data_IF_739368649418
#
_entry.id   IF_739368649418
#
_cell.length_a   1.000
_cell.length_b   1.000
_cell.length_c   1.000
_cell.angle_alpha   90.00
_cell.angle_beta   90.00
_cell.angle_gamma   90.00
#
_symmetry.space_group_name_H-M   'P 1'
#
loop_
_entity.id
_entity.type
_entity.pdbx_description
1 polymer ?
#
# COMPACT_ATOMS: atom_id res chain seq x y z
N UNK A 1 -13.25 11.64 2.40
CA UNK A 1 -13.21 11.12 3.96
C UNK A 1 -13.98 11.64 4.94
N UNK A 2 -13.97 10.82 6.04
CA UNK A 2 -15.21 10.72 7.39
C UNK A 2 -14.35 12.86 7.84
N UNK A 3 -15.56 13.20 7.83
CA UNK A 3 -15.43 14.78 8.70
C UNK A 3 -14.20 14.49 10.05
N UNK A 4 -14.25 13.34 10.67
CA UNK A 4 -13.40 13.54 11.57
C UNK A 4 -11.82 13.30 11.24
N UNK A 5 -11.67 12.33 10.47
CA UNK A 5 -10.60 12.45 9.89
C UNK A 5 -9.90 13.46 9.58
N UNK A 6 -10.52 14.29 8.83
CA UNK A 6 -10.04 15.76 8.01
C UNK A 6 -10.02 16.61 9.14
N UNK A 7 -10.45 16.31 10.26
CA UNK A 7 -10.41 17.31 11.35
C UNK A 7 -8.80 16.99 12.20
N UNK A 8 -8.86 16.06 12.46
CA UNK A 8 -7.38 15.08 13.09
C UNK A 8 -6.20 15.58 11.68
N UNK A 9 -6.31 15.42 10.50
CA UNK A 9 -5.62 15.82 9.72
C UNK A 9 -5.35 17.27 9.99
N UNK A 10 -5.92 18.20 10.08
CA UNK A 10 -5.86 19.88 10.11
C UNK A 10 -4.88 19.78 11.20
N UNK A 11 -5.21 19.01 12.71
CA UNK A 11 -4.18 19.16 13.83
C UNK A 11 -2.88 19.19 13.57
N UNK A 12 -2.82 17.58 12.81
CA UNK A 12 -1.49 16.86 11.98
C UNK A 12 -0.30 18.38 11.31
N UNK A 13 -1.34 18.81 10.59
CA UNK A 13 -0.96 20.27 10.17
C UNK A 13 -0.04 21.32 10.96
N UNK A 14 -0.83 21.60 12.29
CA UNK A 14 -0.64 23.12 13.31
C UNK A 14 0.43 22.23 13.97
N UNK A 15 0.50 20.75 14.26
CA UNK A 15 1.77 19.91 15.00
C UNK A 15 2.89 20.25 14.23
N UNK A 16 2.78 19.73 12.64
CA UNK A 16 4.06 19.97 11.59
C UNK A 16 4.01 21.29 11.25
N UNK A 17 3.73 22.48 11.25
CA UNK A 17 3.60 24.04 11.61
C UNK A 17 4.32 24.33 12.33
N UNK A 18 4.12 23.86 13.60
CA UNK A 18 5.48 24.28 14.95
C UNK A 18 6.55 23.59 14.98
N UNK A 19 6.43 22.14 15.25
CA UNK A 19 7.74 21.38 15.12
C UNK A 19 9.16 21.93 14.06
N UNK A 20 8.13 22.59 12.99
CA UNK A 20 9.08 22.48 10.97
C UNK A 20 9.90 23.93 11.88
N UNK A 21 10.04 24.64 12.85
CA UNK A 21 10.68 25.65 13.34
C UNK A 21 12.05 25.55 14.16
N UNK A 22 11.99 23.91 14.66
CA UNK A 22 13.32 23.48 14.95
C UNK A 22 14.12 22.99 13.90
N UNK A 23 15.07 23.73 13.97
CA UNK A 23 16.44 23.58 12.70
C UNK A 23 16.40 22.15 12.30
N UNK A 24 16.49 21.48 12.99
CA UNK A 24 16.82 19.81 12.86
C UNK A 24 15.70 18.63 12.68
N UNK A 25 14.19 19.55 12.55
CA UNK A 25 13.60 18.57 11.78
C UNK A 25 13.43 18.94 10.36
N UNK A 26 13.52 17.66 9.36
CA UNK A 26 13.41 17.97 8.27
C UNK A 26 12.57 17.10 7.71
N UNK A 27 11.45 16.55 8.07
CA UNK A 27 10.42 15.82 7.67
C UNK A 27 9.38 15.24 8.52
N UNK A 28 8.17 15.75 8.45
CA UNK A 28 6.99 15.02 9.59
C UNK A 28 6.29 14.55 8.65
N UNK A 29 6.19 13.31 9.17
CA UNK A 29 4.96 11.97 8.60
C UNK A 29 3.78 12.06 9.02
N UNK A 30 2.53 12.26 8.74
CA UNK A 30 1.18 11.47 9.34
C UNK A 30 1.19 10.08 8.81
N UNK A 31 0.88 9.00 9.95
CA UNK A 31 0.86 7.69 9.68
C UNK A 31 -0.28 7.28 10.37
N UNK A 32 -0.97 5.61 10.27
CA UNK A 32 -2.18 5.46 11.20
C UNK A 32 -3.39 5.40 10.05
N UNK A 33 -4.59 5.50 11.57
CA UNK A 33 -5.61 5.82 10.63
C UNK A 33 -6.19 6.90 10.12
N UNK A 34 -5.25 8.06 10.53
CA UNK A 34 -5.88 9.50 9.83
C UNK A 34 -5.29 9.88 8.61
N UNK A 35 -3.85 8.76 8.47
CA UNK A 35 -3.40 9.12 7.21
C UNK A 35 -4.14 8.34 5.65
N UNK A 36 -4.71 6.98 6.45
CA UNK A 36 -5.76 6.12 6.11
C UNK A 36 -6.93 6.82 5.32
N UNK A 37 -7.40 7.37 6.50
CA UNK A 37 -8.62 8.30 6.07
C UNK A 37 -10.18 7.56 7.27
N UNK A 38 -9.57 6.47 8.07
CA UNK A 38 -10.38 5.68 8.59
C UNK A 38 -10.44 6.09 10.08
N UNK A 39 -10.06 6.93 10.41
CA UNK A 39 -10.16 7.29 12.07
C UNK A 39 -11.22 8.17 12.28
N UNK A 40 -11.56 7.86 13.96
CA UNK A 40 -12.96 8.16 14.25
C UNK A 40 -12.44 9.22 15.11
N UNK A 41 -13.40 9.97 16.07
CA UNK A 41 -13.21 10.92 17.14
C UNK A 41 -12.31 10.22 18.23
N UNK A 42 -12.05 9.06 18.78
CA UNK A 42 -11.20 8.69 19.76
C UNK A 42 -9.65 8.32 19.09
N UNK A 43 -9.07 8.93 17.84
CA UNK A 43 -8.01 8.22 17.65
C UNK A 43 -7.42 8.43 17.53
N UNK A 44 -6.20 8.53 17.95
CA UNK A 44 -4.69 9.13 17.77
C UNK A 44 -4.48 9.57 16.29
N UNK A 45 -3.73 10.58 16.53
CA UNK A 45 -3.00 11.33 15.25
C UNK A 45 -1.51 10.64 15.62
N UNK A 46 -0.71 9.74 14.79
CA UNK A 46 -0.11 8.92 14.44
C UNK A 46 0.99 9.80 13.93
N UNK A 47 1.77 10.13 14.24
CA UNK A 47 2.90 11.40 13.32
C UNK A 47 4.66 10.52 13.65
N UNK A 48 4.98 10.45 12.85
CA UNK A 48 6.59 10.11 12.32
C UNK A 48 7.55 11.84 12.52
N UNK A 49 8.15 12.28 13.41
CA UNK A 49 9.68 13.25 12.91
C UNK A 49 10.70 12.82 12.27
N UNK A 50 11.08 13.12 11.62
CA UNK A 50 12.53 12.95 11.58
C UNK A 50 13.76 14.06 11.52
N UNK A 51 14.53 13.50 12.15
CA UNK A 51 15.70 14.74 12.77
C UNK A 51 17.29 14.80 11.81
N UNK A 52 17.61 15.94 11.04
CA UNK A 52 18.52 15.67 10.56
C UNK A 52 19.91 15.45 11.41
N UNK A 53 20.01 14.03 11.87
CA UNK A 53 20.87 13.87 12.48
C UNK A 53 21.68 12.00 12.31
N UNK A 54 22.45 11.34 13.04
CA UNK A 54 22.64 10.09 12.66
C UNK A 54 22.33 9.93 14.52
N UNK A 55 21.85 8.56 14.41
CA UNK A 55 21.19 7.39 15.50
C UNK A 55 19.90 7.95 15.76
N UNK A 56 20.01 7.61 17.50
CA UNK A 56 18.93 7.74 18.15
C UNK A 56 18.14 9.42 18.54
N UNK A 57 17.73 9.89 18.72
CA UNK A 57 17.17 11.06 19.16
C UNK A 57 17.65 11.58 20.39
N UNK A 58 18.52 12.93 20.76
CA UNK A 58 18.71 13.30 21.89
C UNK A 58 17.39 13.51 23.09
N UNK A 59 17.81 13.27 24.56
CA UNK A 59 16.89 13.27 24.99
C UNK A 59 16.21 15.07 25.14
N UNK A 60 16.91 15.87 25.11
CA UNK A 60 16.25 17.27 24.59
C UNK A 60 15.81 17.58 23.42
N UNK A 61 15.51 17.14 22.50
CA UNK A 61 15.06 17.14 21.43
C UNK A 61 13.46 16.10 21.21
N UNK A 62 13.55 15.10 22.05
CA UNK A 62 12.21 14.50 22.78
C UNK A 62 11.98 15.03 23.26
N UNK A 63 11.99 15.95 24.21
CA UNK A 63 11.02 16.46 25.30
C UNK A 63 10.83 18.61 24.60
N UNK A 64 11.63 18.92 24.12
CA UNK A 64 10.97 19.73 22.91
C UNK A 64 9.71 19.43 21.91
N UNK A 65 9.97 18.19 21.38
CA UNK A 65 8.92 18.16 20.50
C UNK A 65 8.20 17.37 21.29
N UNK A 66 7.81 16.61 22.17
CA UNK A 66 6.57 16.14 22.94
C UNK A 66 6.18 17.46 23.87
N UNK A 67 6.76 18.31 24.27
CA UNK A 67 6.10 19.57 24.75
C UNK A 67 5.23 20.36 23.11
N UNK A 68 5.79 20.80 22.40
CA UNK A 68 4.88 20.76 21.11
C UNK A 68 3.91 20.22 20.74
N UNK A 69 3.78 18.64 21.06
CA UNK A 69 2.50 17.94 20.22
C UNK A 69 1.83 17.63 22.00
N UNK A 70 2.43 17.75 22.91
CA UNK A 70 0.98 18.16 24.33
C UNK A 70 0.30 19.81 24.15
N UNK A 71 1.36 20.65 23.83
CA UNK A 71 0.50 22.23 23.38
C UNK A 71 -0.62 21.94 22.69
N UNK A 72 -0.11 21.48 21.33
CA UNK A 72 -1.04 20.89 19.72
C UNK A 72 -2.53 20.12 20.65
N UNK A 73 -2.00 19.01 21.31
CA UNK A 73 -3.03 18.44 21.89
C UNK A 73 -4.14 18.69 22.44
N UNK A 74 -3.61 19.31 23.76
CA UNK A 74 -4.36 20.01 24.55
C UNK A 74 -5.17 21.17 23.71
N UNK A 75 -4.46 22.21 23.08
CA UNK A 75 -5.55 23.03 22.32
C UNK A 75 -6.42 22.72 21.62
N UNK A 76 -6.74 21.62 21.01
CA UNK A 76 -7.24 20.58 19.95
C UNK A 76 -8.30 19.54 20.44
N UNK A 77 -8.00 19.55 21.66
CA UNK A 77 -8.60 18.44 22.70
C UNK A 77 -8.40 16.94 21.65
N UNK A 78 -7.06 16.78 21.40
CA UNK A 78 -6.60 15.51 20.55
C UNK A 78 -5.52 14.67 21.22
N UNK A 79 -5.41 13.46 20.83
CA UNK A 79 -3.81 12.96 21.57
C UNK A 79 -2.77 12.65 20.18
N UNK A 80 -1.80 13.04 20.28
CA UNK A 80 -0.94 12.77 19.28
C UNK A 80 0.74 12.06 19.95
N UNK A 81 0.28 10.77 18.94
CA UNK A 81 1.86 9.92 19.35
C UNK A 81 2.85 9.98 18.40
N UNK A 82 3.73 10.39 18.96
CA UNK A 82 5.15 10.75 18.29
C UNK A 82 5.92 9.47 17.95
N UNK A 83 6.52 9.24 17.03
CA UNK A 83 7.97 8.87 17.04
C UNK A 83 8.56 9.73 16.63
N UNK A 84 10.05 9.69 17.06
CA UNK A 84 10.99 10.38 16.57
C UNK A 84 12.36 9.13 15.66
N UNK A 85 12.71 9.66 14.67
CA UNK A 85 14.11 9.07 13.88
C UNK A 85 14.52 10.09 13.41
N UNK A 86 15.62 9.27 12.95
CA UNK A 86 17.00 9.74 11.64
C UNK A 86 16.95 9.43 10.39
N UNK A 87 17.34 10.28 9.63
CA UNK A 87 17.24 10.23 7.83
C UNK A 87 17.25 8.31 7.28
N UNK A 88 18.05 7.84 8.39
CA UNK A 88 18.25 6.35 7.83
C UNK A 88 17.36 5.35 8.43
N UNK A 89 16.26 5.83 9.40
CA UNK A 89 15.13 5.15 10.11
C UNK A 89 16.12 3.73 11.04
N UNK A 90 17.37 4.32 11.52
CA UNK A 90 18.39 3.62 11.85
C UNK A 90 17.72 2.79 13.66
N UNK A 91 16.91 3.50 14.52
CA UNK A 91 16.21 2.82 15.53
C UNK A 91 15.03 2.01 15.41
N UNK A 92 14.21 2.00 14.20
CA UNK A 92 13.22 1.28 13.88
C UNK A 92 13.27 -0.06 13.18
N UNK A 93 11.80 -0.63 13.48
CA UNK A 93 11.84 -1.97 13.32
C UNK A 93 11.43 -1.87 11.15
N UNK A 94 11.88 -3.03 10.59
CA UNK A 94 12.11 -2.56 9.35
C UNK A 94 10.44 -2.61 8.61
N UNK A 95 9.02 -3.09 9.49
CA UNK A 95 8.32 -3.60 8.78
C UNK A 95 7.31 -2.65 9.10
N UNK A 96 7.81 -1.52 10.53
CA UNK A 96 7.00 -0.34 10.68
C UNK A 96 7.57 0.74 9.63
N UNK A 97 8.43 0.81 9.28
CA UNK A 97 9.24 1.47 8.16
C UNK A 97 8.63 1.80 7.11
N UNK A 98 8.38 0.52 6.04
CA UNK A 98 7.81 -0.09 5.58
C UNK A 98 6.36 0.83 5.37
N UNK A 99 5.59 0.01 6.67
CA UNK A 99 3.89 1.13 6.66
C UNK A 99 4.41 2.18 6.78
N UNK A 100 5.03 2.93 7.50
CA UNK A 100 4.86 4.38 6.95
C UNK A 100 5.66 5.04 6.22
N UNK A 101 6.41 4.26 5.20
CA UNK A 101 6.52 4.78 3.63
C UNK A 101 5.36 4.47 2.99
N UNK A 102 4.62 3.18 3.02
CA UNK A 102 3.47 2.75 2.40
C UNK A 102 2.43 3.69 2.36
N UNK A 103 2.01 3.58 3.61
CA UNK A 103 0.75 4.61 3.73
C UNK A 103 0.94 5.76 4.11
N UNK A 104 2.20 6.72 4.92
CA UNK A 104 1.89 7.71 5.52
C UNK A 104 2.28 8.51 4.08
N UNK A 105 1.49 10.24 4.62
CA UNK A 105 1.42 11.38 4.20
C UNK A 105 2.55 12.12 4.52
N UNK A 106 3.56 12.81 4.11
CA UNK A 106 4.60 13.84 4.42
C UNK A 106 3.64 15.31 4.40
N UNK A 107 3.69 15.86 5.82
CA UNK A 107 2.66 17.07 6.19
C UNK A 107 3.98 18.25 6.35
N UNK A 108 5.25 17.96 6.08
CA UNK A 108 6.42 19.07 6.35
C UNK A 108 7.44 17.94 5.86
N UNK A 109 8.10 18.77 4.57
CA UNK A 109 9.49 18.52 4.36
C UNK A 109 10.96 19.80 4.24
N UNK A 110 11.35 20.06 5.13
CA UNK A 110 12.23 21.18 4.70
C UNK A 110 12.75 21.24 3.47
N UNK A 111 13.34 19.72 2.91
CA UNK A 111 13.90 19.42 1.24
C UNK A 111 12.93 18.21 0.99
N UNK A 112 11.85 18.76 0.10
CA UNK A 112 11.53 17.39 -0.34
C UNK A 112 12.51 16.25 -1.16
N UNK A 113 12.90 15.45 -0.22
CA UNK A 113 13.10 14.05 -0.71
C UNK A 113 12.05 13.73 -1.44
N UNK A 114 12.30 14.22 -3.01
CA UNK A 114 11.75 13.03 -3.78
C UNK A 114 12.95 11.97 -3.75
N UNK A 115 12.25 10.90 -2.97
CA UNK A 115 12.76 9.52 -2.54
C UNK A 115 12.67 9.17 -3.99
N UNK A 116 14.15 8.96 -4.62
CA UNK A 116 14.75 8.67 -5.54
C UNK A 116 14.12 6.79 -6.22
N UNK A 117 13.23 6.87 -5.10
CA UNK A 117 12.11 5.83 -4.80
C UNK A 117 10.86 5.94 -4.62
N UNK A 118 10.41 6.94 -5.59
CA UNK A 118 8.96 7.45 -5.70
C UNK A 118 8.29 6.32 -6.78
N UNK A 119 9.46 5.50 -7.62
CA UNK A 119 8.86 4.66 -8.34
C UNK A 119 8.39 3.08 -7.77
N UNK A 120 8.91 2.78 -6.17
CA UNK A 120 8.86 1.44 -5.52
C UNK A 120 7.38 1.38 -4.96
N UNK A 121 6.98 0.32 -5.47
CA UNK A 121 5.34 0.01 -4.64
C UNK A 121 5.53 -1.28 -4.36
N UNK A 122 4.70 -1.34 -2.92
CA UNK A 122 4.86 -2.65 -2.65
C UNK A 122 3.88 -3.85 -3.63
N UNK A 123 4.25 -4.86 -3.66
CA UNK A 123 4.04 -6.00 -4.41
C UNK A 123 4.01 -7.33 -3.58
N UNK A 124 3.07 -8.32 -3.77
CA UNK A 124 3.49 -9.59 -3.04
C UNK A 124 3.89 -10.45 -4.16
N UNK A 125 4.74 -11.42 -4.09
CA UNK A 125 4.98 -12.84 -4.31
C UNK A 125 4.30 -13.55 -4.07
N UNK A 126 3.24 -14.31 -4.52
CA UNK A 126 2.53 -15.46 -3.84
C UNK A 126 2.65 -16.54 -4.58
N UNK A 127 3.15 -18.05 -3.56
CA UNK A 127 3.69 -19.35 -3.97
C UNK A 127 2.68 -19.83 -3.38
N UNK A 128 1.80 -20.74 -4.53
CA UNK A 128 0.73 -22.04 -3.83
C UNK A 128 0.94 -23.53 -4.40
N UNK A 129 0.44 -23.80 -4.03
CA UNK A 129 0.65 -25.37 -4.14
C UNK A 129 -1.07 -26.26 -4.45
N UNK A 130 -0.96 -26.58 -5.76
CA UNK A 130 -2.51 -27.29 -6.10
C UNK A 130 -1.93 -28.81 -6.23
N UNK A 131 -1.14 -29.43 -6.02
CA UNK A 131 -0.62 -30.53 -6.07
C UNK A 131 -1.55 -31.29 -5.48
N UNK A 132 -2.18 -31.21 -4.10
CA UNK A 132 -3.12 -32.04 -3.41
C UNK A 132 -4.56 -31.64 -3.53
N UNK A 133 -4.74 -31.17 -4.56
CA UNK A 133 -6.48 -30.51 -5.21
C UNK A 133 -7.02 -31.79 -5.76
N UNK A 134 -8.54 -31.88 -6.10
CA UNK A 134 -8.82 -32.71 -7.27
C UNK A 134 -8.94 -31.57 -8.42
N UNK A 135 -8.72 -32.39 -9.30
CA UNK A 135 -8.58 -31.89 -11.03
C UNK A 135 -9.58 -31.01 -11.07
N UNK A 136 -10.36 -30.38 -10.53
CA UNK A 136 -11.74 -29.73 -11.11
C UNK A 136 -11.44 -28.07 -10.78
N UNK A 137 -11.15 -28.76 -9.10
CA UNK A 137 -10.51 -27.06 -8.32
C UNK A 137 -9.18 -26.46 -9.05
N UNK A 138 -8.20 -27.26 -9.06
CA UNK A 138 -7.20 -26.67 -9.67
C UNK A 138 -7.65 -26.23 -11.13
N UNK A 139 -8.58 -26.68 -11.87
CA UNK A 139 -9.17 -25.82 -13.17
C UNK A 139 -9.70 -24.69 -12.53
N UNK A 140 -10.41 -24.70 -11.54
CA UNK A 140 -11.18 -23.94 -11.22
C UNK A 140 -10.18 -22.68 -10.73
N UNK A 141 -9.62 -22.54 -9.90
CA UNK A 141 -8.57 -21.53 -9.67
C UNK A 141 -7.57 -21.21 -10.61
N UNK A 142 -7.27 -22.34 -11.40
CA UNK A 142 -6.55 -21.79 -12.91
C UNK A 142 -7.63 -20.21 -13.44
N UNK A 143 -8.54 -20.86 -14.03
CA UNK A 143 -9.78 -19.92 -14.93
C UNK A 143 -9.83 -18.59 -14.07
N UNK A 144 -9.65 -18.96 -12.43
CA UNK A 144 -9.97 -17.76 -11.79
C UNK A 144 -8.89 -16.81 -11.92
N UNK A 145 -7.83 -17.51 -11.89
CA UNK A 145 -6.09 -16.74 -11.82
C UNK A 145 -6.04 -16.03 -12.92
N UNK A 146 -6.03 -16.78 -14.00
CA UNK A 146 -5.59 -16.86 -15.43
C UNK A 146 -6.31 -16.34 -16.66
N UNK A 147 -7.95 -16.74 -16.06
CA UNK A 147 -8.93 -16.48 -16.86
C UNK A 147 -8.48 -17.46 -18.09
N UNK A 148 -9.81 -17.12 -19.06
CA UNK A 148 -9.61 -18.38 -20.00
C UNK A 148 -10.09 -17.88 -21.14
N UNK A 149 -10.06 -18.25 -22.72
CA UNK A 149 -10.42 -17.95 -24.23
C UNK A 149 -11.30 -19.40 -24.31
N UNK A 150 -12.44 -19.20 -24.75
CA UNK A 150 -13.54 -19.69 -25.15
C UNK A 150 -13.81 -19.81 -26.84
N UNK A 151 -14.00 -20.82 -27.78
CA UNK A 151 -13.75 -20.76 -29.22
C UNK A 151 -15.00 -21.12 -28.55
N UNK A 152 -15.46 -20.50 -29.66
CA UNK A 152 -17.04 -21.05 -30.19
C UNK A 152 -17.71 -21.13 -31.86
N UNK A 153 -17.82 -21.90 -32.60
CA UNK A 153 -18.27 -22.39 -34.14
C UNK A 153 -19.47 -21.94 -34.71
N UNK A 154 -19.85 -20.77 -35.49
CA UNK A 154 -21.27 -21.18 -35.90
C UNK A 154 -20.79 -20.61 -37.56
N UNK A 155 -21.54 -21.47 -38.04
CA UNK A 155 -21.48 -22.07 -39.14
C UNK A 155 -19.83 -22.39 -39.91
N UNK A 156 -19.54 -21.36 -40.85
CA UNK A 156 -17.99 -20.96 -40.60
C UNK A 156 -16.82 -20.33 -40.49
N UNK A 157 -17.55 -19.51 -39.30
CA UNK A 157 -16.83 -18.12 -38.63
C UNK A 157 -16.40 -19.03 -36.80
N UNK A 158 -15.77 -19.01 -36.90
CA UNK A 158 -14.53 -19.36 -35.00
C UNK A 158 -14.56 -17.92 -34.40
N UNK A 159 -15.25 -17.35 -33.49
CA UNK A 159 -15.32 -16.24 -32.40
C UNK A 159 -14.70 -17.24 -31.11
N UNK A 160 -14.09 -16.00 -30.72
CA UNK A 160 -13.22 -16.09 -29.50
C UNK A 160 -13.61 -15.41 -28.42
N UNK A 161 -13.50 -16.03 -27.50
CA UNK A 161 -14.38 -14.91 -26.52
C UNK A 161 -13.69 -15.27 -25.04
N UNK A 162 -12.54 -14.07 -24.80
CA UNK A 162 -11.87 -14.33 -23.68
C UNK A 162 -12.41 -13.19 -22.13
N UNK A 163 -12.30 -14.55 -21.30
CA UNK A 163 -12.58 -13.87 -19.89
C UNK A 163 -11.36 -13.60 -19.06
N UNK A 164 -10.88 -12.63 -18.53
CA UNK A 164 -10.07 -12.27 -18.16
C UNK A 164 -9.51 -12.91 -16.70
N UNK A 165 -8.27 -13.16 -16.31
CA UNK A 165 -8.01 -13.88 -14.83
C UNK A 165 -7.54 -12.30 -14.08
N UNK A 166 -8.03 -12.64 -12.64
CA UNK A 166 -7.64 -12.10 -11.98
C UNK A 166 -6.38 -11.23 -11.93
N UNK A 167 -5.48 -11.90 -12.00
CA UNK A 167 -3.93 -11.49 -12.30
C UNK A 167 -3.71 -10.66 -13.20
N UNK A 168 -4.71 -10.97 -14.87
CA UNK A 168 -4.80 -9.47 -15.26
C UNK A 168 -5.28 -8.42 -15.33
N UNK A 169 -6.40 -8.71 -13.83
CA UNK A 169 -7.42 -7.26 -13.91
C UNK A 169 -6.76 -6.56 -13.46
N UNK A 170 -5.73 -7.03 -12.04
CA UNK A 170 -5.22 -6.49 -11.18
C UNK A 170 -3.65 -5.81 -11.43
N UNK A 171 -3.26 -6.03 -13.16
CA UNK A 171 -2.12 -6.08 -13.72
C UNK A 171 -1.08 -6.73 -12.80
N UNK A 172 -1.35 -7.57 -12.62
CA UNK A 172 0.19 -8.81 -12.28
C UNK A 172 0.02 -9.71 -13.15
N UNK A 173 1.31 -10.57 -12.68
CA UNK A 173 2.01 -11.54 -13.62
C UNK A 173 2.48 -12.79 -12.87
N UNK A 174 2.30 -13.50 -13.95
CA UNK A 174 2.62 -15.33 -13.88
C UNK A 174 4.73 -15.35 -13.69
N UNK A 175 5.26 -15.75 -12.17
CA UNK A 175 6.04 -15.70 -12.15
C UNK A 175 6.81 -17.27 -12.23
N UNK A 176 5.97 -18.29 -12.51
CA UNK A 176 5.98 -19.52 -13.29
C UNK A 176 5.13 -20.47 -12.50
N UNK A 177 5.17 -22.11 -12.64
CA UNK A 177 3.93 -22.58 -12.01
C UNK A 177 3.97 -22.56 -10.45
N UNK A 178 2.98 -22.29 -10.09
CA UNK A 178 2.50 -21.92 -8.73
C UNK A 178 3.15 -20.65 -8.00
N UNK A 179 3.50 -19.72 -8.85
CA UNK A 179 3.89 -18.36 -8.59
C UNK A 179 3.49 -17.35 -9.08
N UNK A 180 2.95 -16.22 -8.41
CA UNK A 180 2.77 -14.84 -8.85
C UNK A 180 2.94 -13.92 -8.25
N UNK A 181 2.73 -12.85 -9.13
CA UNK A 181 2.99 -11.30 -8.76
C UNK A 181 2.13 -10.22 -8.81
N UNK A 182 1.50 -9.77 -7.80
CA UNK A 182 0.69 -8.67 -8.05
C UNK A 182 0.42 -7.63 -6.61
N UNK A 183 -0.09 -6.09 -7.51
CA UNK A 183 0.03 -5.22 -6.40
C UNK A 183 -0.32 -5.51 -5.06
N UNK A 184 0.28 -5.26 -3.83
CA UNK A 184 0.10 -5.55 -3.02
C UNK A 184 -1.51 -5.68 -2.30
N UNK A 185 -1.99 -4.31 -2.80
CA UNK A 185 -3.57 -3.76 -1.93
C UNK A 185 -4.44 -4.97 -2.84
N UNK A 186 -4.17 -6.20 -3.56
CA UNK A 186 -5.49 -7.21 -4.07
C UNK A 186 -5.07 -8.07 -3.43
N UNK A 187 -4.06 -8.19 -2.28
CA UNK A 187 -3.25 -9.59 -1.25
C UNK A 187 -5.05 -10.38 -1.29
N UNK A 188 -6.19 -9.81 -0.45
CA UNK A 188 -7.16 -10.24 -0.48
C UNK A 188 -8.20 -10.61 -1.04
N UNK A 189 -8.09 -10.58 -2.27
CA UNK A 189 -8.70 -10.94 -3.63
C UNK A 189 -7.91 -12.27 -4.06
N UNK A 190 -6.94 -12.66 -3.90
CA UNK A 190 -5.97 -13.80 -3.98
C UNK A 190 -6.42 -14.65 -2.97
N UNK A 191 -5.68 -14.35 -1.66
CA UNK A 191 -5.97 -15.18 -0.36
C UNK A 191 -7.71 -15.25 -0.08
N UNK A 192 -8.31 -14.94 -0.61
CA UNK A 192 -10.02 -15.43 -0.58
C UNK A 192 -9.71 -16.87 -1.64
N UNK A 193 -9.76 -16.85 -2.54
CA UNK A 193 -9.40 -17.92 -3.59
C UNK A 193 -9.11 -19.01 -2.90
N UNK A 194 -7.75 -18.78 -2.68
CA UNK A 194 -6.97 -20.11 -1.83
C UNK A 194 -7.45 -20.18 -1.04
N UNK A 195 -8.08 -19.74 0.22
CA UNK A 195 -8.35 -20.72 1.50
C UNK A 195 -10.00 -20.72 1.21
N UNK A 196 -10.92 -20.38 0.18
CA UNK A 196 -12.02 -21.32 0.39
C UNK A 196 -11.73 -22.36 -0.77
N UNK A 197 -10.51 -22.63 -1.56
CA UNK A 197 -10.19 -23.77 -1.82
C UNK A 197 -8.60 -24.71 -0.88
N UNK A 198 -8.70 -23.99 0.17
CA UNK A 198 -7.78 -25.01 1.07
C UNK A 198 -6.47 -24.80 0.78
N UNK A 199 -6.44 -24.28 -0.33
CA UNK A 199 -4.65 -24.24 -0.61
C UNK A 199 -3.55 -23.78 0.36
N UNK A 200 -2.54 -24.21 0.15
CA UNK A 200 -1.53 -24.10 1.17
C UNK A 200 -0.33 -23.00 0.49
N UNK A 201 -0.28 -22.35 0.40
CA UNK A 201 0.51 -20.36 -0.25
C UNK A 201 1.40 -20.26 0.70
N UNK A 202 2.48 -19.51 0.32
CA UNK A 202 3.03 -18.87 0.78
C UNK A 202 3.24 -17.23 0.56
N UNK A 203 3.60 -16.34 0.89
CA UNK A 203 3.65 -14.58 0.43
C UNK A 203 4.99 -13.69 1.02
N UNK A 204 4.79 -13.00 -0.05
CA UNK A 204 6.65 -12.79 0.43
C UNK A 204 6.31 -11.17 -0.38
N UNK A 205 6.28 -9.65 0.82
CA UNK A 205 6.13 -8.88 0.29
C UNK A 205 7.47 -8.34 -0.26
N UNK A 206 7.40 -7.69 -1.34
CA UNK A 206 8.86 -7.02 -2.37
C UNK A 206 8.23 -5.66 -2.76
N UNK A 207 9.15 -4.83 -3.05
CA UNK A 207 9.25 -3.22 -3.20
C UNK A 207 9.31 -3.32 -4.49
N UNK A 208 8.94 -3.05 -5.77
CA UNK A 208 9.01 -3.01 -7.33
C UNK A 208 9.07 -1.90 -7.78
N UNK A 209 10.00 -1.43 -8.42
CA UNK A 209 10.03 0.03 -9.51
C UNK A 209 8.64 -0.02 -10.51
N UNK A 210 7.85 0.77 -10.43
CA UNK A 210 6.91 0.71 -11.61
C UNK A 210 7.50 0.71 -12.78
N UNK A 211 8.23 0.70 -13.59
CA UNK A 211 9.18 0.39 -14.39
C UNK A 211 9.95 -0.73 -14.23
N UNK A 212 9.74 -2.11 -13.38
CA UNK A 212 10.46 -3.33 -13.29
C UNK A 212 8.84 -3.87 -13.40
N UNK A 213 7.50 -3.33 -13.67
CA UNK A 213 6.03 -4.27 -13.37
C UNK A 213 6.37 -5.29 -14.76
N UNK A 214 5.78 -6.68 -14.26
CA UNK A 214 5.61 -7.76 -15.16
C UNK A 214 4.48 -7.67 -16.14
N UNK A 215 3.83 -7.05 -15.89
CA UNK A 215 2.58 -6.51 -16.94
C UNK A 215 2.12 -5.06 -16.85
N UNK A 216 2.32 -4.25 -17.57
CA UNK A 216 1.82 -2.87 -17.52
C UNK A 216 0.28 -2.79 -17.14
N UNK A 217 -0.40 -2.21 -15.83
CA UNK A 217 -1.41 -1.97 -15.26
C UNK A 217 -2.45 -0.96 -16.54
N UNK A 218 -2.65 -1.40 -17.07
CA UNK A 218 -3.89 -0.49 -17.97
C UNK A 218 -4.77 -0.10 -17.21
N UNK A 219 -4.04 1.53 -16.58
CA UNK A 219 -4.77 2.40 -16.60
C UNK A 219 -6.06 2.70 -17.66
N UNK A 220 -6.97 2.16 -17.35
CA UNK A 220 -9.07 2.73 -18.08
C UNK A 220 -9.57 2.56 -17.25
N UNK A 221 -10.04 3.86 -17.32
CA UNK A 221 -11.62 4.18 -16.37
C UNK A 221 -12.52 3.03 -16.70
N UNK A 222 -13.25 2.44 -15.60
CA UNK A 222 -14.39 1.39 -16.45
C UNK A 222 -15.26 2.18 -16.89
N UNK A 223 -15.37 2.12 -18.50
CA UNK A 223 -16.35 2.50 -19.24
C UNK A 223 -17.41 1.39 -19.20
N UNK A 224 -18.55 1.21 -18.36
CA UNK A 224 -19.48 -0.42 -18.47
C UNK A 224 -19.45 0.11 -20.28
N UNK A 225 -19.08 -1.54 -20.89
CA UNK A 225 -20.03 -1.58 -22.56
C UNK A 225 -19.46 -0.55 -23.18
N UNK A 226 -18.45 -2.35 -24.10
CA UNK A 226 -19.15 -2.32 -25.64
C UNK A 226 -17.59 -3.74 -25.88
N UNK A 227 -18.30 -4.25 -26.69
CA UNK A 227 -17.70 -5.50 -27.61
C UNK A 227 -16.47 -4.73 -28.76
N UNK A 228 -14.80 -5.10 -28.44
CA UNK A 228 -14.15 -5.06 -29.69
C UNK A 228 -14.11 -6.17 -30.59
N UNK A 229 -15.28 -5.98 -31.70
CA UNK A 229 -14.96 -6.84 -32.56
C UNK A 229 -13.58 -6.39 -33.72
N UNK A 230 -12.72 -7.21 -33.68
CA UNK A 230 -11.64 -6.67 -35.05
C UNK A 230 -12.15 -8.20 -36.38
N UNK A 231 -12.30 -7.29 -37.12
CA UNK A 231 -12.70 -7.57 -38.71
C UNK A 231 -11.66 -8.93 -38.96
#
# INVERSE_FOLDING_TARGET
MPKEAERLEKIAFEFARRVSKIEKVVEVILFGSVAKGEADRRSDIDILVVLDQKGKPKLEEHEEISEIALEVGREFDANISLILSDREFSSMDEYFVESVLSEGKVIYAREARIAEKEWLRPWYILSYSLKELPHSDKMRIKKIFYGKEVKSKHGNRVYIHRYKGLLEEVGGASLGRGCIIFPAKFVEEFEEVLKKYKVKYRKMLVWISEYNVPAEPKNKKIKAGLTEERY
#
